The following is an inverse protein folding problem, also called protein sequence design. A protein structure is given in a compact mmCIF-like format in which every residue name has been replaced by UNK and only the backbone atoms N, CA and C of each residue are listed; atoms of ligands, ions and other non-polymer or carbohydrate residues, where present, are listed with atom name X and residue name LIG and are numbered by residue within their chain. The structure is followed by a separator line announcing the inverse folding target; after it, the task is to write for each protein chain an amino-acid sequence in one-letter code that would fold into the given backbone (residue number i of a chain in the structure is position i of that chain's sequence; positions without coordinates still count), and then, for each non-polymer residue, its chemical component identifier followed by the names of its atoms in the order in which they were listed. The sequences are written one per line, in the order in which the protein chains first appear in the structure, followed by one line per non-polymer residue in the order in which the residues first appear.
data_IF_357839229828
#
_entry.id   IF_357839229828
#
_cell.length_a   1.000
_cell.length_b   1.000
_cell.length_c   1.000
_cell.angle_alpha   90.00
_cell.angle_beta   90.00
_cell.angle_gamma   90.00
#
_symmetry.space_group_name_H-M   'P 1'
#
loop_
_entity.id
_entity.type
_entity.pdbx_description
1 polymer ?
#
# COMPACT_ATOMS: atom_id res chain seq x y z
N UNK A 1 -0.86 2.00 28.49
CA UNK A 1 -2.43 2.64 28.49
C UNK A 1 -2.79 4.17 28.02
N UNK A 2 -3.04 3.60 26.16
CA UNK A 2 -3.50 5.09 25.96
C UNK A 2 -4.41 4.73 24.37
N UNK A 3 -5.50 4.20 24.33
CA UNK A 3 -6.55 5.17 24.40
C UNK A 3 -7.17 4.45 22.93
N UNK A 4 -8.04 3.37 23.31
CA UNK A 4 -9.02 2.90 22.37
C UNK A 4 -10.19 4.58 22.17
N UNK A 5 -10.54 5.13 20.71
CA UNK A 5 -11.53 5.53 20.60
C UNK A 5 -11.65 5.75 19.06
N UNK A 6 -11.83 4.69 18.05
CA UNK A 6 -12.44 4.98 16.77
C UNK A 6 -13.44 5.45 16.31
N UNK A 7 -14.17 6.39 16.13
CA UNK A 7 -15.92 6.86 16.56
C UNK A 7 -16.09 5.52 14.57
N UNK A 8 -17.52 5.20 15.20
CA UNK A 8 -18.38 4.68 13.88
C UNK A 8 -18.63 5.77 12.79
N UNK A 9 -18.54 5.89 12.00
CA UNK A 9 -19.30 6.86 10.65
C UNK A 9 -19.39 5.82 9.60
N UNK A 10 -21.00 5.39 9.76
CA UNK A 10 -21.62 4.55 8.56
C UNK A 10 -21.43 5.69 7.54
N UNK A 11 -21.24 5.53 6.08
CA UNK A 11 -21.61 6.04 4.82
C UNK A 11 -21.73 4.81 3.86
N UNK A 12 -23.06 4.86 3.42
CA UNK A 12 -23.60 3.88 2.74
C UNK A 12 -22.93 4.57 1.04
N UNK A 13 -22.73 3.33 0.25
CA UNK A 13 -22.26 3.84 -0.65
C UNK A 13 -22.25 2.32 -2.04
N UNK A 14 -22.90 2.19 -2.80
CA UNK A 14 -23.57 1.08 -3.43
C UNK A 14 -22.97 -0.02 -3.79
N UNK A 15 -23.62 -1.41 -3.51
CA UNK A 15 -23.28 -2.62 -3.57
C UNK A 15 -22.66 -3.86 -4.92
N UNK A 16 -22.70 -2.74 -5.83
CA UNK A 16 -22.00 -3.16 -7.00
C UNK A 16 -21.07 -3.38 -7.86
N UNK A 17 -19.82 -2.87 -6.85
CA UNK A 17 -18.33 -3.23 -6.96
C UNK A 17 -17.31 -4.11 -6.18
N UNK A 18 -18.63 -4.25 -5.02
CA UNK A 18 -18.40 -5.85 -3.75
C UNK A 18 -18.42 -6.92 -4.70
N UNK A 19 -19.09 -7.47 -5.69
CA UNK A 19 -19.50 -9.04 -5.84
C UNK A 19 -17.83 -9.08 -6.78
N UNK A 20 -17.35 -8.17 -7.58
CA UNK A 20 -16.06 -9.02 -7.98
C UNK A 20 -15.23 -9.43 -7.15
N UNK A 21 -14.92 -8.65 -6.44
CA UNK A 21 -13.81 -8.82 -4.91
C UNK A 21 -13.93 -10.21 -4.13
N UNK A 22 -15.59 -10.42 -3.82
CA UNK A 22 -16.01 -11.50 -3.19
C UNK A 22 -15.55 -12.59 -4.19
N UNK A 23 -15.41 -12.83 -5.61
CA UNK A 23 -14.79 -13.84 -6.19
C UNK A 23 -13.44 -14.40 -6.41
N UNK A 24 -12.43 -13.31 -6.26
CA UNK A 24 -11.49 -12.87 -6.21
C UNK A 24 -10.71 -13.59 -4.86
N UNK A 25 -11.08 -13.21 -3.88
CA UNK A 25 -10.30 -13.90 -2.36
C UNK A 25 -10.94 -15.23 -2.39
N UNK A 26 -12.07 -15.52 -3.10
CA UNK A 26 -12.30 -17.29 -2.82
C UNK A 26 -11.61 -18.28 -3.88
N UNK A 27 -10.92 -17.47 -4.67
CA UNK A 27 -10.11 -18.18 -5.68
C UNK A 27 -8.30 -18.03 -4.88
N UNK A 28 -7.88 -17.61 -4.20
CA UNK A 28 -6.88 -17.10 -3.08
C UNK A 28 -6.59 -18.39 -2.25
N UNK A 29 -7.81 -18.74 -1.90
CA UNK A 29 -8.20 -20.10 -0.57
C UNK A 29 -7.74 -21.46 -1.01
N UNK A 30 -7.70 -21.53 -2.76
CA UNK A 30 -7.30 -22.64 -2.82
C UNK A 30 -6.14 -23.11 -3.26
N UNK A 31 -4.93 -22.15 -3.38
CA UNK A 31 -3.82 -22.56 -4.03
C UNK A 31 -2.97 -22.25 -2.60
N UNK A 32 -3.28 -23.32 -1.42
CA UNK A 32 -2.63 -23.84 -0.40
C UNK A 32 -1.62 -24.70 -1.40
N UNK A 33 -0.45 -24.61 -1.65
CA UNK A 33 0.44 -25.50 -1.95
C UNK A 33 1.57 -25.20 -3.26
N UNK A 34 1.77 -23.89 -2.69
CA UNK A 34 3.78 -23.53 -2.72
C UNK A 34 4.20 -22.74 -1.71
N UNK A 35 5.34 -23.04 -0.82
CA UNK A 35 5.58 -21.83 -0.16
C UNK A 35 5.76 -20.52 -1.46
N UNK A 36 4.90 -19.52 -1.44
CA UNK A 36 5.26 -18.99 -2.21
C UNK A 36 6.35 -17.75 -1.97
N UNK A 37 7.77 -17.70 -2.09
CA UNK A 37 8.83 -17.05 -2.04
C UNK A 37 8.36 -15.67 -2.03
N UNK A 38 8.19 -14.78 -0.73
CA UNK A 38 7.53 -13.37 -0.79
C UNK A 38 6.27 -12.76 -1.00
N UNK A 39 5.77 -11.68 -0.41
CA UNK A 39 4.66 -11.31 -0.63
C UNK A 39 3.65 -11.73 -1.91
N UNK A 40 3.78 -12.12 -2.35
CA UNK A 40 3.33 -12.73 -4.02
C UNK A 40 3.14 -11.11 -5.28
N UNK A 41 1.74 -11.04 -5.26
CA UNK A 41 1.30 -9.95 -6.88
C UNK A 41 1.58 -8.74 -6.12
N UNK A 42 2.42 -7.63 -6.21
CA UNK A 42 2.43 -6.25 -5.46
C UNK A 42 1.74 -5.60 -6.53
N UNK A 43 1.47 -5.81 -7.63
CA UNK A 43 1.36 -4.84 -9.03
C UNK A 43 0.06 -3.67 -8.45
N UNK A 44 -1.23 -4.21 -7.96
CA UNK A 44 -2.08 -3.32 -6.90
C UNK A 44 -1.34 -1.78 -6.30
N UNK A 45 -0.68 -1.92 -5.52
CA UNK A 45 0.11 -1.62 -4.81
C UNK A 45 0.86 -0.30 -5.57
N UNK A 46 1.70 -1.30 -6.41
CA UNK A 46 2.92 -0.21 -7.42
C UNK A 46 2.00 0.02 -8.33
N UNK A 47 0.66 0.07 -8.88
CA UNK A 47 0.08 1.24 -9.84
C UNK A 47 -0.29 2.15 -8.94
N UNK A 48 -0.88 1.82 -7.52
CA UNK A 48 -1.23 3.49 -6.47
C UNK A 48 -0.45 4.20 -6.95
N UNK A 49 1.62 3.41 -6.50
CA UNK A 49 2.26 4.20 -6.07
C UNK A 49 2.66 5.32 -7.41
N UNK A 50 2.39 4.73 -8.43
CA UNK A 50 3.03 4.95 -10.12
C UNK A 50 2.08 6.29 -10.55
N UNK A 51 0.38 6.34 -9.76
CA UNK A 51 -0.35 7.53 -9.91
C UNK A 51 0.01 8.58 -9.05
N UNK A 52 0.14 8.51 -7.90
CA UNK A 52 0.64 8.84 -6.94
C UNK A 52 1.66 10.00 -7.24
N UNK A 53 2.76 9.07 -7.83
CA UNK A 53 4.23 9.80 -8.66
C UNK A 53 3.72 10.88 -9.86
N UNK A 54 2.67 10.04 -11.00
CA UNK A 54 2.26 11.36 -11.55
C UNK A 54 1.65 12.09 -11.11
N UNK A 55 1.06 12.08 -10.52
CA UNK A 55 0.31 13.52 -9.37
C UNK A 55 1.18 14.18 -8.95
N UNK A 56 2.32 13.89 -8.22
CA UNK A 56 3.02 14.66 -8.02
C UNK A 56 3.54 15.70 -8.66
N UNK A 57 3.83 14.76 -9.90
CA UNK A 57 4.73 15.07 -10.87
C UNK A 57 4.13 16.23 -11.75
N UNK A 58 2.52 16.99 -11.71
CA UNK A 58 2.09 17.86 -11.58
C UNK A 58 2.25 19.36 -10.85
N UNK A 59 3.08 19.11 -9.76
CA UNK A 59 2.76 19.27 -8.84
C UNK A 59 2.01 19.77 -7.66
N UNK A 60 0.78 18.74 -8.08
CA UNK A 60 -0.61 18.89 -7.58
C UNK A 60 -0.44 17.69 -6.29
N UNK A 61 0.20 18.24 -5.09
CA UNK A 61 0.46 17.12 -3.93
C UNK A 61 -0.83 17.39 -3.20
N UNK A 62 -1.74 17.98 -3.56
CA UNK A 62 -3.29 17.49 -2.50
C UNK A 62 -3.72 16.63 -3.41
N UNK A 63 -4.02 16.45 -4.76
CA UNK A 63 -4.24 15.02 -5.51
C UNK A 63 -2.94 13.52 -4.83
N UNK A 64 -2.21 13.92 -5.19
CA UNK A 64 -1.12 13.10 -4.51
C UNK A 64 -1.04 12.74 -2.74
N UNK A 65 -1.46 13.25 -1.97
CA UNK A 65 -1.92 12.92 -0.63
C UNK A 65 -3.66 12.55 -0.83
N UNK A 66 -4.00 12.63 -1.83
CA UNK A 66 -5.47 11.77 -1.84
C UNK A 66 -5.27 10.45 -2.09
N UNK A 67 -3.99 9.99 -2.83
CA UNK A 67 -4.13 8.98 -4.29
C UNK A 67 -3.18 7.98 -3.03
N UNK A 68 -2.19 8.83 -2.29
CA UNK A 68 -1.37 8.01 -1.37
C UNK A 68 -2.24 7.27 -0.31
N UNK A 69 -3.52 7.68 0.35
CA UNK A 69 -4.94 7.42 0.87
C UNK A 69 -5.09 5.76 0.49
N UNK A 70 -5.26 6.39 -0.58
CA UNK A 70 -5.87 4.67 -1.11
C UNK A 70 -4.19 3.72 -1.16
N UNK A 71 -3.65 4.11 -1.27
CA UNK A 71 -2.52 2.94 -0.82
C UNK A 71 -2.64 2.65 0.50
N UNK A 72 -3.01 3.15 1.47
CA UNK A 72 -2.56 3.17 2.84
C UNK A 72 -3.78 2.58 3.23
N UNK A 73 -4.77 2.64 3.23
CA UNK A 73 -5.91 1.54 3.09
C UNK A 73 -5.58 0.16 2.46
N UNK A 74 -5.39 0.27 1.01
CA UNK A 74 -5.47 -1.09 0.50
C UNK A 74 -3.80 -2.41 0.90
N UNK A 75 -3.13 -1.34 1.54
CA UNK A 75 -1.78 -2.01 2.11
C UNK A 75 -2.44 -2.36 3.91
N UNK A 76 -3.09 -1.52 4.46
CA UNK A 76 -3.39 -1.65 5.43
C UNK A 76 -4.47 -3.34 5.75
N UNK A 77 -5.62 -3.35 4.62
CA UNK A 77 -6.29 -4.15 4.72
C UNK A 77 -5.89 -5.77 4.30
N UNK A 78 -4.50 -5.36 3.33
CA UNK A 78 -3.89 -6.77 3.22
C UNK A 78 -2.93 -7.19 4.44
N UNK A 79 -2.47 -6.13 5.11
CA UNK A 79 -1.86 -6.92 6.18
C UNK A 79 -1.63 -8.31 6.77
N UNK A 80 -3.06 -8.48 7.37
CA UNK A 80 -2.91 -9.42 8.02
C UNK A 80 -2.53 -11.01 6.59
N UNK A 81 -2.79 -10.79 5.54
CA UNK A 81 -2.27 -11.75 4.51
C UNK A 81 -0.73 -11.89 4.37
N UNK A 82 -0.86 -10.76 4.17
CA UNK A 82 1.24 -10.00 3.29
C UNK A 82 1.99 -10.44 4.84
N UNK A 83 1.88 -9.81 6.05
CA UNK A 83 2.92 -9.99 6.67
C UNK A 83 3.72 -11.30 7.15
N UNK A 84 2.74 -12.08 7.50
CA UNK A 84 2.91 -13.70 7.85
C UNK A 84 3.72 -14.28 6.74
N UNK A 85 3.26 -14.02 5.31
CA UNK A 85 4.22 -14.30 4.11
C UNK A 85 5.91 -14.38 4.10
N UNK A 86 6.04 -12.59 4.27
CA UNK A 86 7.65 -12.67 4.33
C UNK A 86 7.53 -11.49 5.37
N UNK A 87 7.89 -11.81 6.87
CA UNK A 87 7.82 -10.47 7.48
C UNK A 87 8.50 -9.75 7.20
N UNK A 88 10.21 -9.96 6.97
CA UNK A 88 11.38 -9.01 6.53
C UNK A 88 10.56 -8.07 5.06
N UNK A 89 9.75 -8.87 4.12
CA UNK A 89 10.03 -7.94 2.77
C UNK A 89 9.04 -6.80 3.08
N UNK A 90 7.87 -7.27 3.66
CA UNK A 90 6.79 -6.49 4.74
C UNK A 90 7.30 -5.35 5.40
N UNK A 91 7.92 -5.83 6.53
CA UNK A 91 8.88 -4.48 7.19
C UNK A 91 9.41 -3.66 6.05
N UNK A 92 10.16 -4.12 5.41
CA UNK A 92 10.71 -3.09 4.43
C UNK A 92 9.70 -2.14 3.21
N UNK A 93 8.76 -2.48 2.70
CA UNK A 93 8.12 -1.69 2.22
C UNK A 93 7.23 -0.81 3.02
N UNK A 94 6.62 -1.28 4.14
CA UNK A 94 6.23 -0.59 4.99
C UNK A 94 6.82 0.64 5.87
N UNK A 95 8.31 1.03 5.90
CA UNK A 95 9.17 1.59 6.82
C UNK A 95 8.84 2.66 5.21
N UNK A 96 8.88 2.21 3.48
CA UNK A 96 9.10 2.67 2.66
C UNK A 96 7.89 3.65 2.23
N UNK A 97 6.89 2.81 2.72
CA UNK A 97 5.72 3.72 2.88
C UNK A 97 5.12 4.75 3.72
N UNK A 98 5.71 4.53 5.16
CA UNK A 98 5.85 5.63 6.51
C UNK A 98 6.44 6.79 5.89
N UNK A 99 7.55 6.59 5.27
CA UNK A 99 8.57 7.29 4.69
C UNK A 99 7.70 8.11 3.72
N UNK A 100 7.53 7.56 2.74
CA UNK A 100 6.35 8.69 1.81
C UNK A 100 4.93 9.42 2.29
N UNK A 101 4.28 8.27 2.79
CA UNK A 101 3.26 8.84 3.63
C UNK A 101 3.82 10.70 4.58
N UNK A 102 5.03 10.18 5.40
CA UNK A 102 5.44 11.79 6.16
C UNK A 102 5.64 12.68 4.94
N UNK A 103 6.45 11.94 3.92
CA UNK A 103 6.84 13.46 3.31
C UNK A 103 6.05 14.27 2.39
N UNK A 104 5.10 13.27 1.74
CA UNK A 104 3.76 13.92 1.45
C UNK A 104 2.87 14.71 2.30
N UNK A 105 2.39 14.16 3.49
CA UNK A 105 1.87 14.92 4.70
C UNK A 105 2.77 15.74 5.18
N UNK A 106 3.85 16.20 5.11
CA UNK A 106 4.77 17.59 5.99
C UNK A 106 4.04 18.72 5.10
N UNK A 107 3.87 19.73 6.98
CA UNK A 107 3.24 21.28 6.37
C UNK A 107 3.89 21.78 5.35
N UNK A 108 5.12 21.77 4.79
CA UNK A 108 4.96 22.16 3.64
C UNK A 108 6.11 20.77 3.14
N UNK A 109 5.21 20.50 2.35
CA UNK A 109 5.87 18.99 1.39
C UNK A 109 6.80 19.55 0.25
N UNK A 110 8.11 19.36 0.36
CA UNK A 110 9.69 19.49 -0.46
C UNK A 110 9.39 18.49 -1.33
N UNK A 111 8.49 18.99 -2.71
CA UNK A 111 8.30 18.16 -3.86
C UNK A 111 9.93 17.25 -4.27
N UNK A 112 10.79 17.46 -4.54
CA UNK A 112 12.27 16.95 -4.37
C UNK A 112 12.41 15.39 -3.44
N UNK A 113 11.96 15.90 -2.01
CA UNK A 113 11.72 14.63 -1.14
C UNK A 113 10.57 13.71 -1.37
N UNK A 114 9.72 14.28 -1.95
CA UNK A 114 8.40 13.27 -1.91
C UNK A 114 8.40 12.43 -3.33
N UNK A 115 9.42 12.96 -4.28
CA UNK A 115 9.40 12.43 -5.31
C UNK A 115 10.66 11.53 -5.23
N UNK A 116 11.83 12.01 -4.35
CA UNK A 116 12.65 11.01 -3.46
C UNK A 116 12.01 9.69 -3.28
N UNK A 117 11.45 9.66 -1.80
CA UNK A 117 10.35 8.78 -1.08
C UNK A 117 9.20 7.92 -1.74
N UNK A 118 8.70 8.36 -2.64
CA UNK A 118 7.79 7.15 -3.92
C UNK A 118 8.15 6.50 -4.71
N UNK A 119 9.56 7.19 -5.08
CA UNK A 119 10.73 5.92 -5.93
C UNK A 119 11.09 5.28 -5.08
N UNK A 120 12.03 4.83 -3.52
CA UNK A 120 11.97 4.55 -3.09
C UNK A 120 10.91 3.13 -2.57
N UNK A 121 9.85 4.09 -2.49
CA UNK A 121 8.63 3.02 -2.18
C UNK A 121 8.29 2.00 -3.38
N UNK A 122 8.44 2.67 -4.33
CA UNK A 122 8.11 2.12 -5.79
C UNK A 122 9.16 0.89 -5.73
N UNK A 123 10.46 1.40 -5.31
CA UNK A 123 11.66 0.46 -5.19
C UNK A 123 11.32 -0.92 -4.39
N UNK A 124 11.01 -0.70 -3.51
CA UNK A 124 10.45 -1.66 -2.11
C UNK A 124 9.33 -2.50 -2.48
N UNK A 125 8.64 -2.04 -3.57
CA UNK A 125 7.25 -3.00 -4.00
C UNK A 125 7.71 -3.76 -5.07
N UNK A 126 8.90 -4.03 -6.18
CA UNK A 126 9.31 -3.93 -7.46
C UNK A 126 10.49 -4.99 -7.00
N UNK A 127 11.45 -4.92 -5.81
CA UNK A 127 12.25 -5.87 -5.72
C UNK A 127 12.06 -6.57 -5.09
N UNK A 128 12.07 -8.26 -5.63
CA UNK A 128 11.38 -9.31 -5.86
C UNK A 128 12.44 -9.93 -4.79
N UNK A 129 13.18 -9.60 -4.33
CA UNK A 129 14.41 -10.46 -3.66
C UNK A 129 14.15 -11.04 -2.40
N UNK A 130 13.18 -12.49 -2.21
CA UNK A 130 13.67 -13.17 -0.56
C UNK A 130 15.21 -13.06 -0.48
N UNK A 131 15.37 -12.59 0.55
CA UNK A 131 16.45 -12.81 0.98
C UNK A 131 17.09 -14.49 1.25
N UNK A 132 17.85 -15.13 0.18
CA UNK A 132 18.41 -15.94 0.10
C UNK A 132 19.44 -16.25 0.70
N UNK A 133 19.31 -17.04 1.88
CA UNK A 133 20.28 -17.15 3.03
C UNK A 133 20.29 -18.88 2.39
#
# INVERSE_FOLDING_TARGET
MKQFLLATVLIAVPVAAFTGFQVYQSRANAAAGVTASGLGDLSAFNSIVTDVQKIAGTGDLPGAKSRIKDFEIAWDDAEAGLRPMDPARWSTIDEAADVALSALRAKAADPAAVKGTLAALQAALIDGKAVTQ
#
